data_IF_467137407854
#
_entry.id   IF_467137407854
#
_cell.length_a   1.000
_cell.length_b   1.000
_cell.length_c   1.000
_cell.angle_alpha   90.00
_cell.angle_beta   90.00
_cell.angle_gamma   90.00
#
_symmetry.space_group_name_H-M   'P 1'
#
loop_
_entity.id
_entity.type
_entity.pdbx_description
1 polymer ?
#
# COMPACT_ATOMS: atom_id res chain seq x y z
N UNK A 1 -56.43 -28.00 -43.55
CA UNK A 1 -55.82 -29.43 -44.82
C UNK A 1 -54.92 -29.19 -43.45
N UNK A 2 -55.10 -29.67 -43.17
CA UNK A 2 -54.83 -31.23 -41.71
C UNK A 2 -53.16 -31.87 -42.13
N UNK A 3 -52.43 -32.30 -41.01
CA UNK A 3 -52.95 -33.16 -39.60
C UNK A 3 -51.35 -33.33 -39.94
N UNK A 4 -51.16 -33.34 -38.39
CA UNK A 4 -51.19 -34.51 -37.30
C UNK A 4 -50.37 -35.38 -37.07
N UNK A 5 -49.96 -35.45 -35.60
CA UNK A 5 -49.67 -36.57 -34.89
C UNK A 5 -48.00 -36.64 -35.21
N UNK A 6 -47.36 -37.15 -33.70
CA UNK A 6 -47.58 -37.56 -32.66
C UNK A 6 -46.55 -37.69 -32.01
N UNK A 7 -46.40 -37.43 -30.42
CA UNK A 7 -46.40 -37.94 -29.38
C UNK A 7 -45.54 -39.45 -29.63
N UNK A 8 -44.35 -39.76 -28.35
CA UNK A 8 -44.08 -40.61 -27.49
C UNK A 8 -43.50 -40.09 -26.30
N UNK A 9 -43.45 -40.35 -25.60
CA UNK A 9 -43.33 -40.23 -23.57
C UNK A 9 -42.85 -41.82 -23.44
N UNK A 10 -42.24 -42.04 -22.67
CA UNK A 10 -42.04 -42.99 -21.89
C UNK A 10 -40.58 -42.70 -21.49
N UNK A 11 -41.11 -42.50 -19.84
CA UNK A 11 -41.17 -43.05 -18.36
C UNK A 11 -40.64 -44.19 -17.80
N UNK A 12 -40.06 -44.43 -16.97
CA UNK A 12 -39.68 -45.48 -15.56
C UNK A 12 -38.67 -46.34 -15.85
N UNK A 13 -37.89 -46.76 -14.91
CA UNK A 13 -37.95 -47.05 -13.46
C UNK A 13 -36.86 -47.39 -13.06
N UNK A 14 -35.77 -47.25 -11.01
CA UNK A 14 -35.36 -47.48 -10.01
C UNK A 14 -35.15 -48.93 -10.38
N UNK A 15 -33.79 -49.38 -9.82
CA UNK A 15 -33.91 -49.87 -8.61
C UNK A 15 -32.38 -50.19 -7.76
N UNK A 16 -33.20 -49.97 -6.27
CA UNK A 16 -32.00 -50.02 -5.54
C UNK A 16 -31.26 -51.18 -5.35
N UNK A 17 -29.95 -51.90 -5.19
CA UNK A 17 -30.28 -52.74 -3.96
C UNK A 17 -28.93 -52.61 -3.26
N UNK A 18 -28.90 -52.64 -1.40
CA UNK A 18 -27.91 -52.66 -0.55
C UNK A 18 -28.00 -54.16 -0.96
N UNK A 19 -26.34 -54.05 -0.62
CA UNK A 19 -25.93 -55.26 0.12
C UNK A 19 -24.78 -55.26 1.23
N UNK A 20 -25.05 -55.67 2.51
CA UNK A 20 -23.90 -55.64 3.42
C UNK A 20 -23.52 -57.07 3.85
N UNK A 21 -22.10 -56.94 4.72
CA UNK A 21 -21.81 -57.81 5.55
C UNK A 21 -20.40 -58.43 5.39
N UNK A 22 -19.53 -58.13 5.92
CA UNK A 22 -18.71 -58.34 7.46
C UNK A 22 -17.66 -59.31 7.15
N UNK A 23 -16.80 -59.15 7.98
CA UNK A 23 -15.79 -59.97 9.30
C UNK A 23 -15.03 -61.05 8.42
N UNK A 24 -13.84 -61.14 9.05
CA UNK A 24 -13.10 -62.05 9.74
C UNK A 24 -11.53 -61.53 9.79
N UNK A 25 -11.33 -61.23 11.09
CA UNK A 25 -9.59 -61.77 11.41
C UNK A 25 -8.97 -62.48 10.89
N UNK A 26 -7.25 -62.65 11.02
CA UNK A 26 -6.33 -62.92 11.48
C UNK A 26 -5.00 -62.83 11.40
N UNK A 27 -4.43 -62.56 12.22
CA UNK A 27 -3.09 -62.16 12.93
C UNK A 27 -1.59 -62.85 12.16
N UNK A 28 -1.06 -62.37 11.81
CA UNK A 28 0.37 -62.73 11.88
C UNK A 28 1.29 -61.86 12.15
N UNK A 29 1.69 -61.69 13.08
CA UNK A 29 3.26 -61.02 13.71
C UNK A 29 4.34 -62.06 12.70
N UNK A 30 4.73 -60.43 12.11
CA UNK A 30 6.07 -60.64 11.96
C UNK A 30 6.83 -59.01 12.43
N UNK A 31 7.53 -59.23 13.16
CA UNK A 31 8.51 -58.17 13.39
C UNK A 31 9.85 -57.75 12.35
N UNK A 32 9.47 -57.17 11.78
CA UNK A 32 10.39 -56.27 11.23
C UNK A 32 10.83 -54.99 11.60
N UNK A 33 12.07 -55.10 12.94
CA UNK A 33 12.94 -53.56 12.65
C UNK A 33 12.87 -52.52 11.81
N UNK A 34 12.54 -51.97 11.52
CA UNK A 34 12.96 -51.25 10.32
C UNK A 34 13.03 -49.89 10.81
N UNK A 35 14.03 -49.28 11.53
CA UNK A 35 13.88 -47.86 12.01
C UNK A 35 13.54 -46.91 11.04
N UNK A 36 12.80 -45.65 11.49
CA UNK A 36 12.12 -44.79 10.77
C UNK A 36 13.02 -43.96 11.07
N UNK A 37 13.46 -43.68 10.18
CA UNK A 37 14.67 -41.77 10.62
C UNK A 37 13.43 -40.90 11.13
N UNK A 38 14.17 -40.50 12.64
CA UNK A 38 13.45 -39.39 13.14
C UNK A 38 13.81 -37.88 12.04
N UNK A 39 12.61 -37.31 12.12
CA UNK A 39 12.31 -35.96 11.13
C UNK A 39 12.84 -35.09 12.02
N UNK A 40 14.38 -34.88 12.24
CA UNK A 40 15.13 -33.65 13.21
C UNK A 40 13.70 -32.25 12.63
N UNK A 41 13.11 -31.95 13.59
CA UNK A 41 12.49 -30.73 13.54
C UNK A 41 13.73 -29.43 13.35
N UNK A 42 14.39 -29.03 12.50
CA UNK A 42 15.55 -28.43 12.16
C UNK A 42 14.58 -26.86 13.05
N UNK A 43 15.05 -26.61 13.94
CA UNK A 43 14.73 -25.59 14.92
C UNK A 43 14.79 -24.02 13.90
N UNK A 44 13.61 -23.35 13.84
CA UNK A 44 13.34 -22.21 13.15
C UNK A 44 14.72 -21.47 13.65
N UNK A 45 15.36 -21.03 12.68
CA UNK A 45 16.69 -20.12 12.54
C UNK A 45 15.83 -19.09 13.31
N UNK A 46 16.44 -18.61 14.25
CA UNK A 46 16.14 -17.03 14.70
C UNK A 46 16.97 -16.58 13.97
N UNK A 47 16.28 -15.33 13.40
CA UNK A 47 17.02 -14.33 12.68
C UNK A 47 17.95 -13.50 13.47
N UNK A 48 19.34 -13.89 12.90
CA UNK A 48 19.90 -13.06 13.30
C UNK A 48 20.59 -11.53 13.74
N UNK A 49 20.11 -10.67 14.77
CA UNK A 49 19.79 -9.63 14.76
C UNK A 49 20.82 -8.55 14.46
N UNK A 50 22.05 -9.00 13.45
CA UNK A 50 23.30 -8.26 13.15
C UNK A 50 23.32 -8.37 11.66
N UNK A 51 22.38 -9.12 11.06
CA UNK A 51 22.45 -9.59 9.71
C UNK A 51 22.08 -7.67 8.90
N UNK A 52 22.15 -6.93 8.49
CA UNK A 52 21.85 -5.36 8.18
C UNK A 52 20.99 -6.12 6.93
N UNK A 53 19.79 -5.66 7.17
CA UNK A 53 18.14 -5.63 6.57
C UNK A 53 18.62 -4.57 5.51
N UNK A 54 18.76 -5.48 4.08
CA UNK A 54 19.31 -4.92 2.54
C UNK A 54 18.09 -4.47 2.25
N UNK A 55 17.75 -3.06 2.97
CA UNK A 55 16.65 -2.47 2.53
C UNK A 55 16.94 -1.79 1.08
N UNK A 56 15.96 -1.78 0.24
CA UNK A 56 15.94 -1.58 -1.30
C UNK A 56 15.92 0.10 -1.44
N UNK A 57 16.76 0.75 -2.16
CA UNK A 57 17.12 2.16 -2.02
C UNK A 57 16.60 2.81 -3.18
N UNK A 58 16.37 3.70 -3.84
CA UNK A 58 16.32 4.83 -4.98
C UNK A 58 17.81 5.05 -4.99
N UNK A 59 18.24 4.31 -6.74
CA UNK A 59 18.87 4.95 -7.47
C UNK A 59 19.39 6.56 -7.73
N UNK A 60 20.03 7.28 -7.49
CA UNK A 60 20.07 8.78 -8.33
C UNK A 60 20.87 8.75 -9.57
N UNK A 61 19.90 8.90 -10.52
CA UNK A 61 20.78 8.96 -12.07
C UNK A 61 21.51 9.28 -12.52
N UNK A 62 22.78 8.99 -13.26
CA UNK A 62 23.89 9.88 -13.62
C UNK A 62 23.87 11.25 -14.13
N UNK A 63 22.49 11.41 -14.42
CA UNK A 63 22.24 13.16 -14.67
C UNK A 63 20.86 13.51 -13.88
N UNK A 64 21.03 13.64 -12.68
CA UNK A 64 20.31 13.80 -11.99
C UNK A 64 19.54 15.53 -12.10
N UNK A 65 18.30 15.59 -12.87
CA UNK A 65 17.71 16.99 -12.75
C UNK A 65 17.33 17.49 -11.97
N UNK A 66 18.15 19.12 -11.39
CA UNK A 66 18.09 18.97 -10.11
C UNK A 66 16.17 19.92 -9.79
N UNK A 67 15.66 19.84 -8.97
CA UNK A 67 14.35 19.96 -8.39
C UNK A 67 14.33 21.67 -8.64
N UNK A 68 13.78 22.23 -9.73
CA UNK A 68 13.48 24.14 -9.40
C UNK A 68 13.04 24.69 -8.30
N UNK A 69 12.62 23.59 -6.84
CA UNK A 69 12.51 23.95 -5.81
C UNK A 69 13.29 24.21 -4.52
N UNK A 70 14.81 24.18 -5.10
CA UNK A 70 15.95 23.95 -4.35
C UNK A 70 16.03 25.12 -3.44
N UNK A 71 15.21 26.60 -3.64
CA UNK A 71 15.12 27.06 -2.62
C UNK A 71 15.16 26.81 -1.20
N UNK A 72 14.74 25.45 -0.80
CA UNK A 72 14.51 25.13 0.57
C UNK A 72 15.39 24.83 1.10
N UNK A 73 16.73 24.77 0.75
CA UNK A 73 18.09 24.45 0.91
C UNK A 73 18.57 25.11 1.80
N UNK A 74 18.15 26.85 2.10
CA UNK A 74 18.95 27.61 2.81
C UNK A 74 19.43 27.27 4.12
N UNK A 75 20.52 27.54 4.71
CA UNK A 75 21.39 27.44 6.02
C UNK A 75 20.14 27.44 7.29
N UNK A 76 19.94 26.63 7.43
CA UNK A 76 19.10 27.00 9.52
C UNK A 76 19.39 28.11 9.62
N UNK A 77 19.06 28.91 10.24
CA UNK A 77 19.17 30.44 11.30
C UNK A 77 19.48 29.72 12.37
N UNK A 78 20.64 30.14 13.48
CA UNK A 78 20.86 29.85 14.52
C UNK A 78 20.45 30.45 15.65
N UNK A 79 19.00 31.39 15.32
CA UNK A 79 18.84 32.19 15.93
C UNK A 79 16.81 31.72 15.98
N UNK A 80 16.94 30.41 15.06
CA UNK A 80 15.32 29.52 15.49
C UNK A 80 14.85 29.43 17.03
N UNK A 81 13.60 29.55 17.66
CA UNK A 81 13.28 29.08 19.02
C UNK A 81 13.57 27.29 19.13
N UNK A 82 13.80 27.38 20.41
CA UNK A 82 14.37 25.71 20.96
C UNK A 82 13.26 24.84 20.38
N UNK A 83 13.40 23.76 19.45
CA UNK A 83 12.71 22.69 19.30
C UNK A 83 11.78 22.38 20.65
N UNK A 84 10.62 22.13 19.98
CA UNK A 84 9.98 21.94 21.24
C UNK A 84 9.89 20.47 22.05
N UNK A 85 9.65 20.32 23.76
CA UNK A 85 10.19 19.28 24.09
C UNK A 85 9.63 17.94 23.46
N UNK A 86 10.75 17.20 23.62
CA UNK A 86 10.51 15.70 23.59
C UNK A 86 9.18 15.03 24.66
N UNK A 87 8.61 13.67 23.66
CA UNK A 87 7.43 13.27 24.46
C UNK A 87 7.54 12.78 25.17
N UNK A 88 6.69 12.74 26.13
CA UNK A 88 7.19 12.86 27.60
C UNK A 88 8.14 13.00 29.02
N UNK A 89 8.44 14.33 27.97
CA UNK A 89 9.37 14.65 29.35
C UNK A 89 8.32 15.73 30.19
N UNK A 90 8.43 15.95 31.35
CA UNK A 90 7.63 17.14 31.99
C UNK A 90 9.02 18.40 32.66
N UNK A 91 8.26 19.22 31.67
CA UNK A 91 8.74 20.43 31.79
C UNK A 91 7.94 20.86 33.02
N UNK A 92 8.90 22.15 33.74
CA UNK A 92 8.30 22.97 35.15
C UNK A 92 8.62 24.22 34.30
N UNK A 93 7.22 24.83 34.24
CA UNK A 93 6.81 26.08 33.64
C UNK A 93 7.80 27.21 35.14
N UNK A 94 7.97 28.09 34.65
CA UNK A 94 8.82 29.59 35.40
C UNK A 94 7.11 29.45 36.61
N UNK A 95 6.11 29.10 36.11
CA UNK A 95 5.32 29.77 37.51
C UNK A 95 4.57 28.44 37.73
N UNK A 96 5.23 27.50 38.13
CA UNK A 96 5.24 26.33 39.13
C UNK A 96 4.27 24.99 38.36
N UNK A 97 3.97 25.14 37.38
CA UNK A 97 2.87 24.69 36.69
C UNK A 97 3.65 23.31 35.99
N UNK A 98 3.47 22.35 36.36
CA UNK A 98 4.12 20.56 35.25
C UNK A 98 3.27 20.76 33.88
N UNK A 99 3.87 20.82 32.96
CA UNK A 99 3.08 20.52 31.70
C UNK A 99 3.49 18.98 31.45
N UNK A 100 2.82 18.12 31.20
CA UNK A 100 3.37 16.60 30.58
C UNK A 100 3.07 16.91 29.33
N UNK A 101 3.54 16.55 27.84
CA UNK A 101 3.26 16.86 26.63
C UNK A 101 3.29 14.98 26.10
N UNK A 102 2.31 14.79 25.90
CA UNK A 102 1.77 13.50 26.09
C UNK A 102 1.25 13.26 24.36
N UNK A 103 2.32 12.36 23.70
CA UNK A 103 2.10 12.70 22.19
C UNK A 103 1.17 11.58 21.60
N UNK A 104 0.08 11.93 21.68
CA UNK A 104 -1.14 10.84 21.13
C UNK A 104 -0.83 10.57 19.80
N UNK A 105 -0.63 9.47 19.36
CA UNK A 105 -0.58 9.48 18.18
C UNK A 105 -2.10 8.86 17.50
N UNK A 106 -2.31 10.10 16.59
CA UNK A 106 -3.78 10.20 15.81
C UNK A 106 -3.13 8.67 14.51
N UNK A 107 -3.87 8.13 14.15
CA UNK A 107 -4.35 6.88 13.24
C UNK A 107 -4.58 8.05 12.18
N UNK A 108 -4.60 8.14 10.91
CA UNK A 108 -5.13 8.99 9.88
C UNK A 108 -5.33 7.37 8.85
N UNK A 109 -6.61 7.64 8.44
CA UNK A 109 -7.18 6.63 7.11
C UNK A 109 -7.73 8.10 5.95
N UNK A 110 -7.01 7.80 4.94
CA UNK A 110 -7.79 7.95 3.50
C UNK A 110 -8.84 7.07 3.26
N UNK A 111 -10.28 7.43 3.34
CA UNK A 111 -11.51 6.66 3.12
C UNK A 111 -12.55 6.75 1.84
N UNK A 112 -12.60 5.66 0.72
CA UNK A 112 -13.23 6.68 -0.05
C UNK A 112 -14.43 5.51 0.17
N UNK A 113 -15.37 6.20 -0.23
CA UNK A 113 -17.10 5.51 -0.10
C UNK A 113 -18.05 5.32 -1.20
N UNK A 114 -18.12 4.26 -1.21
CA UNK A 114 -18.89 3.59 -3.04
C UNK A 114 -20.18 3.23 -2.80
N UNK A 115 -21.10 3.62 -3.86
CA UNK A 115 -22.24 3.02 -3.03
C UNK A 115 -22.72 1.40 -4.28
N UNK A 116 -23.28 0.69 -4.11
CA UNK A 116 -23.68 -0.34 -4.55
C UNK A 116 -23.28 -0.62 -6.31
N UNK A 117 -22.85 0.42 -7.03
CA UNK A 117 -22.69 0.65 -8.35
C UNK A 117 -21.10 1.59 -8.54
N UNK A 118 -20.53 1.63 -7.42
CA UNK A 118 -19.29 1.89 -7.61
C UNK A 118 -19.07 3.11 -7.34
N UNK A 119 -20.12 4.10 -7.54
CA UNK A 119 -20.10 5.63 -7.47
C UNK A 119 -19.63 6.10 -6.23
N UNK A 120 -18.37 6.87 -6.09
CA UNK A 120 -18.49 7.78 -5.01
C UNK A 120 -19.68 8.11 -3.95
N UNK A 121 -19.50 8.38 -2.84
CA UNK A 121 -20.33 9.21 -2.33
C UNK A 121 -19.55 10.03 -1.28
N UNK A 122 -19.71 11.76 -1.28
CA UNK A 122 -19.33 12.71 -1.46
C UNK A 122 -19.89 13.45 0.17
N UNK A 123 -21.08 12.93 0.38
CA UNK A 123 -22.31 13.85 1.34
C UNK A 123 -22.01 13.07 2.34
N UNK A 124 -21.60 12.56 2.94
CA UNK A 124 -20.92 11.66 4.34
C UNK A 124 -20.47 12.69 5.06
N UNK A 125 -20.94 12.42 6.53
CA UNK A 125 -20.61 13.13 7.61
C UNK A 125 -20.39 12.14 9.03
N UNK A 126 -18.95 12.99 9.58
CA UNK A 126 -18.28 12.01 10.42
C UNK A 126 -18.86 10.81 11.33
N UNK A 127 -20.41 11.25 11.50
CA UNK A 127 -21.13 9.97 12.40
C UNK A 127 -21.82 9.29 11.50
N UNK A 128 -21.96 9.09 9.86
CA UNK A 128 -22.00 8.05 9.11
C UNK A 128 -20.48 6.87 9.39
N UNK A 129 -19.56 7.03 9.69
CA UNK A 129 -18.84 6.08 9.74
C UNK A 129 -18.80 5.95 11.24
N UNK A 130 -17.77 4.51 10.81
CA UNK A 130 -17.89 3.47 12.26
C UNK A 130 -16.18 2.70 11.90
N UNK A 131 -15.38 3.04 12.90
CA UNK A 131 -13.92 2.72 12.68
C UNK A 131 -13.81 1.18 13.75
N UNK A 132 -12.96 0.37 13.15
CA UNK A 132 -12.68 -0.99 13.97
C UNK A 132 -11.27 -1.12 13.84
N UNK A 133 -10.62 -1.15 14.90
CA UNK A 133 -8.92 -1.96 14.98
C UNK A 133 -8.98 -3.05 15.47
N UNK A 134 -8.47 -4.12 15.29
CA UNK A 134 -8.51 -5.24 15.09
C UNK A 134 -10.08 -5.67 16.08
N UNK A 135 -11.47 -5.51 15.48
CA UNK A 135 -12.31 -5.51 15.73
C UNK A 135 -13.10 -4.56 16.93
N UNK A 136 -12.08 -3.92 17.58
CA UNK A 136 -12.48 -2.83 18.42
C UNK A 136 -13.05 -1.83 17.77
N UNK A 137 -14.39 -0.90 18.69
CA UNK A 137 -14.86 -0.11 17.54
C UNK A 137 -14.12 1.26 18.58
N UNK A 138 -13.91 2.13 17.75
CA UNK A 138 -12.89 3.32 17.97
C UNK A 138 -13.61 4.46 17.30
N UNK A 139 -13.52 6.11 18.59
CA UNK A 139 -13.91 6.85 18.43
C UNK A 139 -13.41 7.78 17.63
N UNK A 140 -13.90 8.33 16.32
CA UNK A 140 -13.22 9.12 15.73
C UNK A 140 -12.66 10.60 16.45
N UNK A 141 -11.96 11.05 16.40
CA UNK A 141 -11.36 12.38 16.51
C UNK A 141 -10.95 13.83 15.37
N UNK A 142 -10.74 13.26 14.47
CA UNK A 142 -11.02 14.21 13.37
C UNK A 142 -11.06 13.54 12.08
N UNK A 143 -12.04 14.13 11.52
CA UNK A 143 -12.79 13.88 10.34
C UNK A 143 -12.80 15.22 9.00
N UNK A 144 -12.54 14.76 7.79
CA UNK A 144 -12.02 15.94 6.88
C UNK A 144 -12.90 15.26 5.52
N UNK A 145 -12.97 15.87 4.35
CA UNK A 145 -13.64 15.84 3.46
C UNK A 145 -13.61 17.14 2.69
N UNK A 146 -12.30 17.45 2.46
CA UNK A 146 -11.74 18.42 1.23
C UNK A 146 -10.69 17.88 0.31
N UNK A 147 -10.73 18.48 -0.85
CA UNK A 147 -9.46 18.43 -1.72
C UNK A 147 -8.28 19.02 -1.08
N UNK A 148 -7.34 17.64 -0.35
CA UNK A 148 -6.23 17.90 -0.08
C UNK A 148 -5.06 17.75 -0.60
N UNK A 149 -4.18 18.87 -0.80
CA UNK A 149 -2.92 18.53 -1.78
C UNK A 149 -2.34 17.07 -0.95
N UNK A 150 -1.50 16.48 -1.94
CA UNK A 150 -0.88 15.15 -2.00
C UNK A 150 0.31 15.35 -2.48
N UNK A 151 1.60 14.48 -1.74
CA UNK A 151 2.22 14.69 -1.80
C UNK A 151 2.21 12.77 -2.85
N UNK A 152 2.97 13.04 -3.67
CA UNK A 152 2.35 11.76 -4.83
C UNK A 152 3.96 11.21 -5.94
N UNK A 153 4.28 9.98 -5.19
CA UNK A 153 5.25 9.01 -6.06
C UNK A 153 4.62 8.58 -7.55
N UNK A 154 5.23 8.51 -8.72
CA UNK A 154 4.57 8.10 -9.77
C UNK A 154 5.69 7.15 -9.84
N UNK A 155 5.67 6.20 -10.07
CA UNK A 155 6.04 4.73 -10.38
C UNK A 155 6.14 4.39 -11.83
N UNK A 156 6.75 4.43 -13.01
CA UNK A 156 6.27 3.72 -14.06
C UNK A 156 7.90 3.14 -14.61
N UNK A 157 7.30 2.01 -15.18
CA UNK A 157 7.70 0.45 -15.09
C UNK A 157 8.31 1.16 -16.71
N UNK A 158 9.82 1.15 -16.71
CA UNK A 158 10.72 1.37 -17.69
C UNK A 158 11.72 -0.29 -17.85
N UNK A 159 10.70 -1.54 -18.22
CA UNK A 159 11.07 -2.75 -18.82
C UNK A 159 11.05 -2.44 -20.08
N UNK A 160 11.82 -3.67 -20.86
CA UNK A 160 11.66 -3.52 -22.77
C UNK A 160 10.23 -4.20 -22.91
N UNK A 161 9.38 -4.73 -22.44
CA UNK A 161 7.95 -4.74 -22.82
C UNK A 161 7.33 -3.30 -22.77
N UNK A 162 7.35 -2.38 -21.87
CA UNK A 162 6.56 -1.03 -21.86
C UNK A 162 7.35 0.05 -23.06
N UNK A 163 8.08 -0.91 -24.23
CA UNK A 163 8.62 0.31 -25.17
C UNK A 163 7.83 1.18 -25.94
N UNK A 164 6.61 0.27 -26.25
CA UNK A 164 5.47 1.12 -27.21
C UNK A 164 4.51 1.43 -26.52
N UNK A 165 4.28 1.34 -25.28
CA UNK A 165 3.41 2.13 -24.75
C UNK A 165 3.65 2.70 -23.12
N UNK A 166 4.97 3.33 -23.49
CA UNK A 166 5.33 4.72 -22.82
C UNK A 166 4.87 5.68 -22.90
N UNK A 167 4.52 6.09 -24.45
CA UNK A 167 4.07 7.66 -24.89
C UNK A 167 3.18 7.65 -24.46
N UNK A 168 2.15 6.91 -24.48
CA UNK A 168 0.81 6.69 -23.84
C UNK A 168 0.57 6.88 -22.22
N UNK A 169 1.60 6.08 -21.26
CA UNK A 169 1.65 6.48 -20.01
C UNK A 169 2.13 7.81 -19.12
N UNK A 170 2.96 7.85 -20.05
CA UNK A 170 3.60 9.35 -19.71
C UNK A 170 2.24 10.26 -20.11
N UNK A 171 1.50 10.47 -21.05
CA UNK A 171 0.70 11.39 -21.09
C UNK A 171 -0.31 11.17 -20.62
N UNK A 172 -0.29 10.27 -20.19
CA UNK A 172 -1.61 9.98 -18.57
C UNK A 172 -0.78 10.17 -17.56
N UNK A 173 0.40 9.98 -17.43
CA UNK A 173 0.60 10.33 -15.69
C UNK A 173 0.84 11.78 -15.89
N UNK A 174 1.21 12.40 -16.79
CA UNK A 174 1.11 14.12 -16.88
C UNK A 174 -0.56 14.71 -17.18
N UNK A 175 -1.34 14.09 -17.60
CA UNK A 175 -2.90 13.89 -17.64
C UNK A 175 -3.28 14.10 -15.92
N UNK A 176 -3.01 13.09 -15.40
CA UNK A 176 -3.10 12.87 -13.86
C UNK A 176 -2.57 14.39 -13.12
N UNK A 177 -1.36 14.52 -13.00
CA UNK A 177 -0.93 15.66 -12.55
C UNK A 177 -1.58 16.64 -13.20
N UNK A 178 -2.22 17.24 -14.03
CA UNK A 178 -2.62 18.30 -14.77
C UNK A 178 -4.19 18.59 -14.00
N UNK A 179 -5.02 17.28 -13.68
CA UNK A 179 -6.13 17.27 -13.17
C UNK A 179 -5.75 17.59 -11.46
N UNK A 180 -5.11 16.77 -11.00
CA UNK A 180 -4.61 17.22 -9.36
C UNK A 180 -4.44 18.59 -8.95
N UNK A 181 -5.20 18.68 -7.12
CA UNK A 181 -4.39 19.85 -7.07
C UNK A 181 -3.35 20.62 -7.34
N UNK A 182 -3.12 22.11 -8.10
CA UNK A 182 -1.75 22.55 -7.84
C UNK A 182 -1.18 22.36 -6.83
N UNK A 183 -1.54 22.43 -5.31
CA UNK A 183 -0.35 22.55 -4.81
C UNK A 183 0.00 21.17 -4.06
N UNK A 184 -0.53 20.07 -4.90
CA UNK A 184 0.71 18.48 -5.34
C UNK A 184 1.54 19.18 -5.19
N UNK A 185 2.57 17.71 -4.63
CA UNK A 185 4.21 17.60 -4.85
C UNK A 185 4.12 16.43 -5.42
N UNK A 186 4.89 15.98 -6.43
CA UNK A 186 5.28 14.64 -6.75
C UNK A 186 6.47 14.28 -7.37
N UNK A 187 7.42 13.53 -7.07
CA UNK A 187 8.31 13.11 -7.55
C UNK A 187 7.99 11.65 -8.61
N UNK A 188 9.30 11.22 -9.22
CA UNK A 188 9.07 10.20 -10.40
C UNK A 188 10.37 9.28 -10.36
N UNK A 189 9.77 8.33 -10.36
CA UNK A 189 10.43 6.61 -10.24
C UNK A 189 10.53 6.59 -11.46
N UNK A 190 11.54 6.19 -12.38
CA UNK A 190 11.27 4.62 -13.34
C UNK A 190 12.26 3.80 -12.85
N UNK A 191 11.35 2.92 -13.14
CA UNK A 191 11.79 1.18 -12.38
C UNK A 191 12.46 -0.13 -14.01
N UNK A 192 12.91 -0.72 -13.41
CA UNK A 192 13.64 -1.98 -14.58
C UNK A 192 14.20 -2.91 -13.43
N UNK A 193 15.23 -3.31 -13.75
CA UNK A 193 15.81 -4.21 -12.63
C UNK A 193 16.47 -3.46 -11.52
N UNK A 194 16.20 -2.42 -11.13
CA UNK A 194 16.61 -1.24 -10.17
C UNK A 194 15.78 -0.29 -10.46
N UNK A 195 15.44 0.69 -9.53
CA UNK A 195 14.40 1.78 -9.03
C UNK A 195 15.28 2.81 -9.31
N UNK A 196 15.11 4.23 -10.09
CA UNK A 196 15.86 5.24 -10.32
C UNK A 196 15.19 6.33 -10.03
N UNK A 197 15.22 7.32 -9.21
CA UNK A 197 14.76 8.82 -8.97
C UNK A 197 14.91 9.49 -10.29
N UNK A 198 14.38 9.91 -10.85
CA UNK A 198 14.59 10.80 -12.06
C UNK A 198 14.00 11.90 -12.02
N UNK A 199 13.35 12.53 -11.00
CA UNK A 199 12.75 13.59 -9.98
C UNK A 199 12.00 13.82 -9.04
N UNK A 200 13.07 14.24 -8.40
CA UNK A 200 12.77 14.83 -6.76
C UNK A 200 11.15 15.53 -6.77
N UNK A 201 10.98 15.42 -5.61
CA UNK A 201 9.55 15.91 -5.26
C UNK A 201 9.36 17.56 -5.74
N UNK A 202 8.37 17.74 -6.90
CA UNK A 202 8.34 18.74 -7.12
C UNK A 202 6.65 18.89 -7.61
N UNK A 203 6.33 20.46 -7.41
CA UNK A 203 4.98 20.78 -7.97
C UNK A 203 4.93 21.06 -9.85
N UNK A 204 6.19 21.77 -10.58
CA UNK A 204 6.44 21.54 -11.67
C UNK A 204 6.58 20.99 -12.67
N UNK A 205 5.06 21.13 -13.37
CA UNK A 205 4.81 19.53 -14.80
C UNK A 205 5.76 19.86 -15.55
N UNK A 206 6.79 20.78 -15.58
CA UNK A 206 7.55 20.43 -16.83
C UNK A 206 8.75 20.02 -16.25
N UNK A 207 9.73 20.09 -14.93
CA UNK A 207 10.62 19.22 -14.36
C UNK A 207 9.61 17.45 -14.65
N UNK A 208 8.78 17.36 -14.25
CA UNK A 208 7.96 16.12 -13.81
C UNK A 208 8.09 15.25 -14.88
N UNK A 209 7.80 16.44 -16.31
CA UNK A 209 7.71 15.89 -17.83
C UNK A 209 9.03 15.41 -18.19
N UNK A 210 10.37 15.72 -17.68
CA UNK A 210 11.29 15.23 -17.89
C UNK A 210 11.89 14.10 -17.50
N UNK A 211 11.44 14.08 -16.29
CA UNK A 211 12.11 12.90 -15.38
C UNK A 211 10.69 11.65 -15.74
N UNK A 212 9.64 11.56 -16.22
CA UNK A 212 8.88 10.86 -17.50
C UNK A 212 9.47 10.19 -18.31
N UNK A 213 9.97 11.59 -19.49
CA UNK A 213 10.73 11.27 -20.42
C UNK A 213 11.97 10.39 -20.50
N UNK A 214 12.29 10.53 -19.51
CA UNK A 214 13.82 9.47 -18.97
C UNK A 214 13.58 8.34 -18.60
N UNK A 215 13.99 7.57 -20.34
CA UNK A 215 14.05 6.44 -20.29
C UNK A 215 14.40 5.45 -21.22
N UNK A 216 15.01 4.23 -21.04
CA UNK A 216 15.76 3.25 -21.94
C UNK A 216 15.73 1.62 -22.20
N UNK A 217 14.23 1.51 -21.67
CA UNK A 217 13.41 0.14 -21.56
C UNK A 217 14.60 -0.89 -21.87
N UNK A 218 14.86 -1.18 -20.47
CA UNK A 218 15.75 -2.21 -20.71
C UNK A 218 15.58 -3.01 -19.23
N UNK A 219 15.57 -4.15 -19.31
CA UNK A 219 15.47 -5.58 -18.34
C UNK A 219 14.50 -5.83 -17.94
N UNK A 220 14.83 -6.53 -16.74
CA UNK A 220 13.32 -7.53 -16.03
C UNK A 220 13.11 -6.15 -15.19
N UNK A 221 11.50 -6.43 -14.21
CA UNK A 221 10.52 -5.70 -13.39
C UNK A 221 10.83 -5.82 -11.90
N UNK A 222 11.79 -4.73 -11.78
CA UNK A 222 11.62 -4.91 -10.04
C UNK A 222 10.29 -4.02 -9.00
N UNK A 223 9.38 -4.50 -9.58
CA UNK A 223 8.54 -3.86 -9.03
C UNK A 223 8.15 -3.44 -7.57
N UNK A 224 8.46 -4.94 -7.05
CA UNK A 224 8.10 -4.39 -5.50
C UNK A 224 9.07 -3.64 -4.72
N UNK A 225 10.66 -3.70 -5.15
CA UNK A 225 11.39 -3.00 -4.27
C UNK A 225 11.33 -1.78 -4.78
N UNK A 226 10.84 -1.22 -6.10
CA UNK A 226 10.43 -0.08 -6.57
C UNK A 226 9.38 0.56 -5.51
N UNK A 227 8.21 0.17 -5.45
CA UNK A 227 7.20 0.24 -4.44
C UNK A 227 7.88 0.49 -2.95
N UNK A 228 8.54 -0.56 -2.42
CA UNK A 228 9.27 -0.43 -1.42
C UNK A 228 9.88 1.20 -0.70
N UNK A 229 11.28 0.71 -1.73
CA UNK A 229 12.03 2.12 -1.98
C UNK A 229 11.03 3.53 -2.37
N UNK A 230 10.24 3.68 -2.77
CA UNK A 230 9.19 5.31 -2.96
C UNK A 230 8.01 5.50 -1.55
N UNK A 231 7.89 4.31 -0.98
CA UNK A 231 7.06 4.58 0.68
C UNK A 231 7.94 4.61 1.37
N UNK A 232 9.37 4.38 0.95
CA UNK A 232 10.54 5.41 1.81
C UNK A 232 10.90 6.67 1.41
N UNK A 233 10.69 6.77 0.39
CA UNK A 233 10.70 8.07 -0.21
C UNK A 233 9.94 9.27 -0.18
N UNK A 234 8.61 8.87 0.42
CA UNK A 234 7.56 9.36 1.12
C UNK A 234 7.33 10.03 2.69
N UNK A 235 8.19 8.70 3.25
CA UNK A 235 7.83 8.80 4.55
C UNK A 235 9.19 9.87 4.37
N UNK A 236 10.23 9.48 4.31
CA UNK A 236 11.67 11.39 4.49
C UNK A 236 11.47 12.28 3.83
N UNK A 237 10.81 11.93 2.81
CA UNK A 237 10.73 13.54 2.18
C UNK A 237 9.62 14.14 1.89
N UNK A 238 8.68 13.08 2.20
CA UNK A 238 7.14 13.98 1.99
C UNK A 238 6.64 14.90 2.83
N UNK A 239 6.46 16.27 2.23
CA UNK A 239 6.08 17.52 3.46
C UNK A 239 4.58 17.47 3.43
N UNK A 240 3.20 16.83 2.87
CA UNK A 240 2.12 17.02 2.59
C UNK A 240 1.63 15.60 3.39
N UNK A 241 0.25 15.22 4.58
CA UNK A 241 0.23 15.04 5.13
C UNK A 241 -0.30 13.38 4.15
N UNK A 242 -1.32 13.94 3.59
CA UNK A 242 -2.00 12.63 2.18
C UNK A 242 -0.77 12.74 1.86
N UNK A 243 -0.32 10.78 1.52
CA UNK A 243 0.61 10.61 0.77
C UNK A 243 0.20 9.23 -0.42
N UNK A 244 0.52 9.51 -1.59
CA UNK A 244 0.09 8.48 -2.48
C UNK A 244 0.76 7.82 -3.22
N UNK A 245 0.99 6.11 -4.11
CA UNK A 245 1.78 6.12 -4.56
C UNK A 245 0.79 5.65 -5.91
N UNK A 246 1.26 6.28 -7.05
CA UNK A 246 0.82 5.52 -8.45
C UNK A 246 2.09 5.09 -9.20
N UNK A 247 1.71 3.23 -9.65
CA UNK A 247 2.35 2.58 -9.99
C UNK A 247 1.56 2.04 -11.53
N UNK A 248 2.74 2.45 -12.65
CA UNK A 248 2.23 1.85 -13.82
C UNK A 248 3.20 0.53 -14.72
N UNK A 249 2.55 -0.41 -14.50
CA UNK A 249 3.75 -1.59 -15.27
C UNK A 249 2.59 -1.99 -16.40
N UNK A 250 3.32 -3.14 -17.07
CA UNK A 250 2.69 -3.88 -18.18
C UNK A 250 3.51 -5.60 -18.03
N UNK A 251 4.13 -5.85 -16.51
CA UNK A 251 4.17 -7.39 -16.22
C UNK A 251 4.10 -7.67 -14.65
N UNK A 252 4.03 -8.71 -14.69
CA UNK A 252 4.41 -8.97 -13.28
C UNK A 252 5.99 -8.44 -12.72
N UNK A 253 6.00 -8.71 -11.40
CA UNK A 253 7.41 -8.73 -11.06
C UNK A 253 7.90 -9.84 -11.08
N UNK A 254 9.84 -9.56 -11.08
CA UNK A 254 10.60 -10.47 -11.76
C UNK A 254 12.24 -10.83 -11.47
N UNK A 255 12.11 -9.46 -10.74
CA UNK A 255 13.80 -8.92 -10.28
C UNK A 255 13.37 -8.31 -8.88
N UNK A 256 12.58 -8.41 -8.55
CA UNK A 256 13.16 -7.78 -6.99
C UNK A 256 13.84 -8.57 -5.61
N UNK A 257 14.47 -7.70 -5.16
CA UNK A 257 14.95 -8.96 -3.61
C UNK A 257 13.85 -9.30 -2.81
N UNK A 258 12.59 -8.30 -2.51
CA UNK A 258 11.23 -8.04 -1.91
C UNK A 258 10.67 -9.26 -2.30
N UNK A 259 9.67 -9.83 -1.44
CA UNK A 259 8.42 -10.55 -2.06
C UNK A 259 7.01 -9.65 -2.25
N UNK A 260 6.34 -10.05 -2.03
CA UNK A 260 4.97 -8.70 -2.13
C UNK A 260 4.73 -8.32 -0.89
N UNK A 261 4.66 -9.21 0.18
CA UNK A 261 4.35 -9.33 1.49
C UNK A 261 5.21 -8.34 1.92
N UNK A 262 6.58 -8.33 1.43
CA UNK A 262 7.40 -7.23 2.24
C UNK A 262 7.39 -6.36 1.98
N UNK A 263 6.93 -6.21 0.39
CA UNK A 263 6.47 -4.84 0.10
C UNK A 263 5.55 -3.93 0.50
N UNK A 264 4.28 -4.48 0.83
CA UNK A 264 3.18 -4.29 1.74
C UNK A 264 3.71 -3.97 2.84
N UNK A 265 4.04 -5.08 3.85
CA UNK A 265 4.72 -4.60 5.17
C UNK A 265 5.49 -3.42 5.25
N UNK A 266 6.24 -2.91 4.07
CA UNK A 266 7.22 -2.03 3.97
C UNK A 266 6.36 -0.63 4.26
N UNK A 267 5.32 -0.68 2.93
CA UNK A 267 4.00 0.45 3.20
C UNK A 267 3.75 0.50 3.90
N UNK A 268 2.75 -0.50 4.47
CA UNK A 268 2.18 -0.60 5.59
C UNK A 268 2.95 0.11 7.26
N UNK A 269 3.80 -0.12 7.53
CA UNK A 269 4.79 0.06 8.26
C UNK A 269 5.35 1.94 8.61
N UNK A 270 5.19 1.97 7.30
CA UNK A 270 5.84 3.71 7.40
C UNK A 270 4.71 4.56 7.95
N UNK A 271 3.28 4.02 7.95
CA UNK A 271 1.68 5.11 8.26
C UNK A 271 1.29 5.07 6.85
N UNK A 272 1.77 4.33 5.90
CA UNK A 272 1.54 4.44 4.19
C UNK A 272 0.79 5.07 3.58
N UNK A 273 1.93 5.44 2.33
CA UNK A 273 0.83 5.61 1.21
C UNK A 273 -0.45 4.95 0.84
N UNK A 274 -1.82 5.69 0.14
CA UNK A 274 -2.04 5.02 -0.34
C UNK A 274 -1.69 4.63 -1.89
N UNK A 275 -1.62 3.15 -2.32
CA UNK A 275 -1.21 2.58 -3.75
C UNK A 275 -2.04 2.30 -4.74
N UNK A 276 -2.53 3.23 -5.85
CA UNK A 276 -3.04 2.83 -6.82
C UNK A 276 -2.22 1.70 -8.29
N UNK A 277 -2.79 1.25 -8.59
CA UNK A 277 -2.00 0.37 -9.85
C UNK A 277 -2.33 0.28 -10.97
N UNK A 278 -2.63 0.77 -12.28
CA UNK A 278 -2.43 0.71 -13.32
C UNK A 278 -1.58 -1.11 -14.31
N UNK A 279 -2.22 -1.63 -14.14
CA UNK A 279 -1.86 -2.64 -14.48
C UNK A 279 -1.56 -2.76 -16.82
N UNK A 280 -1.07 -2.79 -17.22
CA UNK A 280 -1.16 -2.96 -18.84
C UNK A 280 -1.13 -4.17 -19.42
N UNK A 281 -2.20 -5.16 -18.83
CA UNK A 281 -1.94 -6.74 -19.04
C UNK A 281 -2.43 -7.33 -20.57
N UNK A 282 -2.80 -6.38 -21.56
CA UNK A 282 -3.57 -6.62 -22.35
C UNK A 282 -2.41 -6.74 -23.50
N UNK A 283 -2.44 -7.95 -24.11
CA UNK A 283 -1.36 -8.99 -25.05
C UNK A 283 -0.24 -9.44 -24.06
N UNK A 284 -0.63 -9.34 -23.26
CA UNK A 284 1.08 -10.54 -21.94
C UNK A 284 0.54 -11.96 -22.22
N UNK A 285 1.32 -12.98 -21.84
CA UNK A 285 1.07 -14.07 -22.11
C UNK A 285 0.11 -14.46 -20.60
N UNK A 286 -1.06 -14.98 -20.41
CA UNK A 286 -1.94 -15.57 -19.36
C UNK A 286 -1.69 -15.70 -18.01
N UNK A 287 -0.39 -16.67 -17.99
CA UNK A 287 -0.47 -16.99 -16.53
C UNK A 287 0.55 -15.42 -15.88
N UNK A 288 1.06 -14.90 -16.67
CA UNK A 288 1.94 -13.54 -16.59
C UNK A 288 0.64 -12.80 -15.81
N UNK A 289 0.36 -12.44 -16.91
CA UNK A 289 -1.15 -11.46 -16.92
C UNK A 289 -1.81 -11.72 -16.08
N UNK A 290 -2.09 -12.72 -15.76
CA UNK A 290 -3.03 -13.19 -14.08
C UNK A 290 -2.03 -13.35 -13.09
N UNK A 291 -0.65 -13.49 -12.79
CA UNK A 291 0.31 -13.12 -11.62
C UNK A 291 0.20 -11.68 -11.34
N UNK A 292 0.76 -11.17 -12.07
CA UNK A 292 0.74 -9.53 -12.21
C UNK A 292 -0.92 -8.72 -11.65
N UNK A 293 -1.84 -9.64 -12.48
CA UNK A 293 -3.26 -9.01 -11.88
C UNK A 293 -3.44 -9.73 -10.09
N UNK A 294 -3.25 -10.22 -9.86
CA UNK A 294 -3.33 -10.79 -8.62
C UNK A 294 -2.44 -9.96 -7.85
N UNK A 295 -1.05 -9.59 -7.86
CA UNK A 295 -0.57 -8.95 -7.49
C UNK A 295 -0.78 -7.54 -6.94
N UNK A 296 -1.14 -6.95 -8.34
CA UNK A 296 -1.55 -5.79 -8.49
C UNK A 296 -2.45 -5.35 -7.36
N UNK A 297 -3.55 -6.58 -7.63
CA UNK A 297 -4.72 -5.77 -6.56
C UNK A 297 -4.47 -5.84 -5.48
N UNK A 298 -3.51 -7.31 -5.10
CA UNK A 298 -3.30 -7.34 -3.55
C UNK A 298 -2.83 -6.21 -3.07
N UNK A 299 -1.46 -5.70 -3.37
CA UNK A 299 -0.96 -4.12 -3.40
C UNK A 299 -1.77 -3.49 -3.04
N UNK A 300 -3.10 -3.02 -3.87
CA UNK A 300 -3.54 -1.59 -3.90
C UNK A 300 -4.61 -1.90 -2.81
N UNK A 301 -5.34 -3.04 -2.84
CA UNK A 301 -6.21 -3.35 -1.50
C UNK A 301 -5.73 -3.25 -0.22
N UNK A 302 -4.40 -3.74 -0.24
CA UNK A 302 -3.89 -4.21 1.42
C UNK A 302 -3.41 -2.48 1.60
N UNK A 303 -3.32 -1.17 0.98
CA UNK A 303 -2.90 0.04 1.00
C UNK A 303 -4.20 0.95 0.97
N UNK A 304 -5.30 0.46 0.48
CA UNK A 304 -6.57 1.65 0.33
C UNK A 304 -6.72 1.69 -0.90
N UNK A 305 -5.83 1.72 -2.30
CA UNK A 305 -6.19 2.04 -3.44
C UNK A 305 -7.07 1.30 -4.37
N UNK A 306 -7.09 0.95 -5.74
CA UNK A 306 -7.29 0.22 -6.72
C UNK A 306 -6.27 -0.06 -7.63
N UNK A 307 -6.35 -1.16 -8.38
CA UNK A 307 -5.78 -1.49 -8.86
C UNK A 307 -6.69 -1.91 -10.54
N UNK A 308 -6.13 -0.89 -11.85
CA UNK A 308 -6.90 -0.73 -12.92
C UNK A 308 -6.13 -1.39 -13.83
N UNK A 309 -7.00 -2.45 -14.74
CA UNK A 309 -6.33 -3.13 -15.89
C UNK A 309 -7.02 -2.56 -17.48
N UNK A 310 -6.47 -1.83 -17.61
CA UNK A 310 -6.91 -1.16 -19.28
C UNK A 310 -7.08 -1.96 -20.23
N UNK A 311 -8.26 -2.29 -20.94
CA UNK A 311 -8.16 -3.06 -22.27
C UNK A 311 -7.36 -2.51 -23.74
N UNK A 312 -7.39 -1.40 -23.49
CA UNK A 312 -6.40 -0.25 -24.51
C UNK A 312 -5.63 0.76 -24.16
N UNK A 313 -4.44 1.31 -24.88
CA UNK A 313 -3.07 2.15 -24.17
C UNK A 313 -4.71 3.44 -24.26
N UNK A 314 -6.00 4.08 -24.92
CA UNK A 314 -6.90 5.04 -24.87
C UNK A 314 -7.30 5.32 -23.59
N UNK A 315 -7.70 3.92 -22.70
CA UNK A 315 -8.22 4.29 -21.48
C UNK A 315 -7.30 4.07 -20.48
N UNK A 316 -5.77 4.08 -20.17
CA UNK A 316 -4.90 5.06 -19.61
C UNK A 316 -5.47 5.86 -19.05
N UNK A 317 -5.51 6.89 -20.04
CA UNK A 317 -5.87 7.89 -20.00
C UNK A 317 -7.07 8.79 -19.20
N UNK A 318 -8.08 7.33 -19.72
CA UNK A 318 -8.94 8.18 -18.77
C UNK A 318 -9.59 7.06 -17.22
N UNK A 319 -8.70 6.39 -16.93
CA UNK A 319 -8.15 5.62 -15.53
C UNK A 319 -7.06 6.85 -14.77
N UNK A 320 -6.36 7.05 -15.61
CA UNK A 320 -5.04 8.22 -15.19
C UNK A 320 -6.59 9.58 -14.43
N UNK A 321 -7.22 10.08 -15.02
CA UNK A 321 -8.38 11.38 -14.55
C UNK A 321 -9.31 10.24 -13.34
N UNK A 322 -9.67 9.36 -13.19
CA UNK A 322 -10.12 8.76 -12.56
C UNK A 322 -9.59 8.27 -11.03
N UNK A 323 -8.31 7.89 -11.45
CA UNK A 323 -7.26 7.89 -10.17
C UNK A 323 -7.25 9.54 -9.40
N UNK A 324 -7.10 10.29 -10.34
CA UNK A 324 -7.46 11.70 -10.16
C UNK A 324 -8.53 12.48 -8.97
N UNK A 325 -9.92 12.05 -9.46
CA UNK A 325 -10.75 12.01 -8.52
C UNK A 325 -11.00 11.66 -7.35
N UNK A 326 -10.55 9.96 -7.56
CA UNK A 326 -10.88 9.27 -6.07
C UNK A 326 -9.23 9.27 -5.14
N UNK A 327 -8.63 10.10 -5.31
CA UNK A 327 -7.58 11.13 -4.76
C UNK A 327 -8.20 12.10 -3.80
N UNK A 328 -8.91 12.85 -4.48
CA UNK A 328 -9.49 14.23 -3.97
C UNK A 328 -11.09 13.84 -3.63
N UNK A 329 -11.79 12.85 -3.49
CA UNK A 329 -13.15 12.12 -3.12
C UNK A 329 -12.59 11.77 -1.80
N UNK A 330 -11.34 11.64 -1.58
CA UNK A 330 -11.65 10.84 0.10
C UNK A 330 -11.71 11.50 0.93
N UNK A 331 -12.37 10.85 2.05
CA UNK A 331 -12.52 11.40 3.53
C UNK A 331 -11.39 10.88 4.18
N UNK A 332 -10.43 12.17 5.08
CA UNK A 332 -9.68 11.87 5.85
C UNK A 332 -10.46 11.68 7.62
N UNK A 333 -10.21 10.57 7.65
CA UNK A 333 -10.51 10.14 9.23
C UNK A 333 -9.39 9.79 10.12
N UNK A 334 -9.53 10.51 11.14
CA UNK A 334 -8.25 10.17 12.33
C UNK A 334 -9.06 9.87 13.75
N UNK A 335 -8.15 8.73 14.29
CA UNK A 335 -8.86 8.30 15.78
C UNK A 335 -7.46 8.22 16.57
N UNK A 336 -7.42 7.88 18.07
CA UNK A 336 -6.63 7.67 18.80
C UNK A 336 -7.19 6.46 19.17
N UNK A 337 -6.02 5.65 18.77
CA UNK A 337 -6.00 3.58 19.27
C UNK A 337 -6.33 3.72 20.50
N UNK A 338 -7.30 2.79 20.83
CA UNK A 338 -7.53 2.41 22.44
C UNK A 338 -6.29 1.17 23.14
N UNK A 339 -5.48 0.51 21.82
CA UNK A 339 -4.50 0.36 22.05
C UNK A 339 -3.06 1.05 22.32
N UNK A 340 -2.32 0.78 23.04
CA UNK A 340 -1.20 1.19 23.08
C UNK A 340 -0.17 1.10 22.26
N UNK A 341 0.41 2.43 21.78
CA UNK A 341 1.28 2.00 21.03
C UNK A 341 2.97 1.40 21.14
N UNK A 342 2.93 1.69 22.53
CA UNK A 342 4.22 0.70 23.05
C UNK A 342 4.03 -0.75 23.01
N UNK A 343 3.10 -1.25 22.55
CA UNK A 343 2.84 -2.76 21.80
C UNK A 343 3.59 -3.22 20.93
N UNK A 344 3.22 -2.22 19.98
CA UNK A 344 3.66 -2.08 18.75
C UNK A 344 2.78 -3.49 17.71
N UNK A 345 3.32 -3.99 16.70
CA UNK A 345 2.40 -4.93 16.09
C UNK A 345 1.60 -4.36 14.63
N UNK A 346 1.17 -5.36 14.39
CA UNK A 346 0.17 -5.14 13.71
C UNK A 346 -1.57 -4.99 13.80
N UNK A 347 -1.81 -4.03 13.26
CA UNK A 347 -3.36 -3.63 13.68
C UNK A 347 -4.26 -3.61 12.45
N UNK A 348 -5.05 -4.80 12.46
CA UNK A 348 -6.21 -4.54 11.30
C UNK A 348 -7.24 -3.05 11.81
N UNK A 349 -7.56 -2.56 10.43
CA UNK A 349 -8.53 -1.98 10.05
C UNK A 349 -9.35 -1.94 9.47
N UNK A 350 -11.10 -1.63 9.69
CA UNK A 350 -11.93 -1.76 9.29
C UNK A 350 -12.80 -0.69 9.50
N UNK A 351 -13.12 0.09 8.54
CA UNK A 351 -14.38 1.62 8.64
C UNK A 351 -15.64 0.75 7.62
N UNK A 352 -16.55 1.21 8.43
CA UNK A 352 -17.89 1.01 7.59
C UNK A 352 -18.79 2.41 7.52
N UNK A 353 -19.96 2.44 6.46
CA UNK A 353 -20.44 3.18 6.49
C UNK A 353 -21.87 3.05 6.21
N UNK A 354 -22.43 4.34 7.03
CA UNK A 354 -24.06 4.24 6.71
C UNK A 354 -24.85 5.51 7.03
N UNK A 355 -25.48 5.60 6.02
CA UNK A 355 -26.36 7.20 5.84
C UNK A 355 -27.97 6.43 5.35
N UNK A 356 -28.52 7.30 6.24
CA UNK A 356 -30.19 7.04 5.49
C UNK A 356 -30.79 7.11 4.07
N UNK A 357 -30.06 8.02 3.52
CA UNK A 357 -30.03 8.51 2.15
C UNK A 357 -29.75 7.44 1.11
N UNK A 358 -28.75 6.77 1.35
CA UNK A 358 -27.74 5.62 0.49
C UNK A 358 -28.28 4.22 1.17
N UNK A 359 -28.10 3.62 -0.12
CA UNK A 359 -28.30 2.04 0.53
C UNK A 359 -27.14 1.53 0.98
N UNK A 360 -27.11 0.38 0.39
CA UNK A 360 -25.50 -0.01 1.52
C UNK A 360 -23.92 0.41 0.68
N UNK A 361 -23.31 0.64 1.43
CA UNK A 361 -21.98 1.55 1.17
C UNK A 361 -20.51 0.19 1.11
N UNK A 362 -19.96 0.79 0.77
CA UNK A 362 -18.60 -0.15 0.82
C UNK A 362 -17.33 0.83 1.21
N UNK A 363 -16.94 1.14 2.28
CA UNK A 363 -15.34 2.31 2.32
C UNK A 363 -14.46 1.31 2.23
N UNK A 364 -13.44 1.68 1.44
CA UNK A 364 -12.40 1.37 0.98
C UNK A 364 -11.14 2.38 1.81
N UNK A 365 -9.80 1.80 1.94
CA UNK A 365 -9.82 1.86 3.10
C UNK A 365 -7.77 0.90 3.73
N UNK A 366 -6.97 1.07 3.91
CA UNK A 366 -6.00 0.63 4.46
C UNK A 366 -6.25 -0.51 4.94
N UNK A 367 -6.09 -2.28 4.88
CA UNK A 367 -6.29 -3.54 5.77
C UNK A 367 -5.93 -3.35 7.06
N UNK A 368 -4.40 -2.53 7.19
CA UNK A 368 -4.10 -2.01 8.80
C UNK A 368 -2.67 -1.37 8.31
N UNK A 369 -2.18 -1.37 9.61
CA UNK A 369 -1.02 -0.53 9.94
C UNK A 369 0.02 -0.96 11.14
N UNK A 370 1.62 -1.26 10.88
CA UNK A 370 1.78 -1.25 12.19
C UNK A 370 2.33 -0.03 13.07
N UNK A 371 1.66 -0.11 14.22
CA UNK A 371 1.76 0.70 15.33
C UNK A 371 3.44 0.66 15.33
N UNK A 372 3.80 2.25 15.47
CA UNK A 372 5.23 2.50 15.37
C UNK A 372 5.55 2.68 17.01
N UNK A 373 6.14 2.17 17.65
CA UNK A 373 6.84 2.08 19.42
C UNK A 373 7.11 3.44 19.64
N UNK A 374 6.79 4.26 20.52
CA UNK A 374 7.35 5.44 20.99
C UNK A 374 9.02 5.17 21.17
N UNK A 375 10.02 6.34 20.19
CA UNK A 375 11.59 5.82 20.30
C UNK A 375 11.70 6.04 22.07
N UNK A 376 12.67 5.09 22.40
CA UNK A 376 12.75 5.03 23.89
C UNK A 376 13.66 6.18 23.58
N UNK A 377 13.85 7.06 25.13
CA UNK A 377 14.87 7.63 25.38
C UNK A 377 16.50 7.27 25.30
N UNK A 378 17.13 7.86 24.60
CA UNK A 378 18.56 7.50 24.63
C UNK A 378 19.13 7.21 26.19
N UNK A 379 19.46 6.28 26.67
CA UNK A 379 19.87 5.85 27.65
C UNK A 379 21.27 7.01 27.88
N UNK A 380 21.13 8.26 28.52
CA UNK A 380 22.54 8.71 28.64
C UNK A 380 23.32 7.83 29.68
N UNK A 381 23.88 7.63 29.06
CA UNK A 381 25.19 6.61 30.03
C UNK A 381 25.84 8.48 30.91
N UNK A 382 25.00 8.12 32.23
CA UNK A 382 26.32 9.07 33.14
C UNK A 382 27.31 8.60 33.38
N UNK A 383 28.45 9.63 32.86
CA UNK A 383 29.97 9.52 32.58
C UNK A 383 30.28 9.59 34.18
N UNK A 384 30.07 8.21 34.77
CA UNK A 384 30.31 8.36 36.69
C UNK A 384 30.96 7.12 36.31
N UNK A 385 32.35 6.83 35.98
CA UNK A 385 33.51 6.12 36.26
C UNK A 385 34.70 6.72 35.90
N UNK A 386 35.06 7.99 36.09
CA UNK A 386 36.65 8.24 35.99
C UNK A 386 37.32 9.04 36.81
N UNK A 387 37.70 8.18 37.77
CA UNK A 387 38.07 8.56 39.21
C UNK A 387 38.40 7.39 39.88
N UNK A 388 38.84 6.48 39.91
CA UNK A 388 40.10 5.63 40.12
C UNK A 388 41.29 5.61 39.98
#
# INVERSE_FOLDING_TARGET
MDDDHTMHSRTILNSRTFWTAAAIASALLVCCNSSLPAWTQTPATMSDPTRPELQPRLDVDHDPIPSPDAEDNAPVNANAPLPPARPGEIQKRQDGVYTMHQDVDEVLLSCAAVDEKGRSVEDLNRGDFRIFEDGVPQTTTSFLHQDQPVSMGILVDNSGSMLDKRAAVNDAALNLLRASNPRDSAFVVNFSDHAYLDQGFTSNLAALNRGLAHFDSKGPTALYDAVAASADELANHAKLPKQVLLVITDGADNASRLDLDQAIRRVQSLGGPVVYTIGILFGADKDEAEKARVALERLSRETGGIAYFPHSLEEVNEIAAEVARDIRDQYTIGYHSTRAASLGGYRTVRVEASAPKHGRMTVRTRAGYFAKKPAQPARTQTAADATR
#
